data_IF_604392275695
#
_entry.id   IF_604392275695
#
_cell.length_a   1.000
_cell.length_b   1.000
_cell.length_c   1.000
_cell.angle_alpha   90.00
_cell.angle_beta   90.00
_cell.angle_gamma   90.00
#
_symmetry.space_group_name_H-M   'P 1'
#
loop_
_entity.id
_entity.type
_entity.pdbx_description
1 polymer ?
#
# COMPACT_ATOMS: atom_id res chain seq x y z
N UNK A 1 4.72 8.05 26.19
CA UNK A 1 3.57 7.66 25.33
C UNK A 1 4.21 8.22 24.05
N UNK A 2 4.71 7.11 23.13
CA UNK A 2 4.84 7.44 21.67
C UNK A 2 3.46 7.44 20.49
N UNK A 3 3.69 8.79 20.62
CA UNK A 3 2.03 9.03 19.62
C UNK A 3 2.23 8.44 18.22
N UNK A 4 1.63 7.38 17.94
CA UNK A 4 1.50 7.58 16.85
C UNK A 4 -0.12 7.71 16.38
N UNK A 5 -0.38 8.91 16.64
CA UNK A 5 -1.68 9.53 16.03
C UNK A 5 -1.73 9.14 14.58
N UNK A 6 -3.02 8.44 14.51
CA UNK A 6 -3.75 8.28 13.20
C UNK A 6 -3.90 9.72 12.72
N UNK A 7 -2.99 9.61 11.13
CA UNK A 7 -3.26 10.26 10.38
C UNK A 7 -3.40 10.43 8.88
N UNK A 8 -3.36 10.99 7.87
CA UNK A 8 -3.32 10.65 6.62
C UNK A 8 -1.87 10.14 5.71
N UNK A 9 -2.35 9.37 5.34
CA UNK A 9 -0.86 8.63 4.77
C UNK A 9 -0.81 8.16 3.06
N UNK A 10 -0.12 8.51 2.76
CA UNK A 10 -0.17 8.00 1.22
C UNK A 10 0.84 6.98 1.19
N UNK A 11 0.11 5.97 0.21
CA UNK A 11 0.71 4.58 0.62
C UNK A 11 0.43 4.65 -1.26
N UNK A 12 1.84 3.77 -1.24
CA UNK A 12 2.43 3.47 -3.02
C UNK A 12 2.73 2.20 -2.61
N UNK A 13 2.35 1.09 -3.30
CA UNK A 13 2.12 -0.08 -4.08
C UNK A 13 2.74 -0.54 -5.25
N UNK A 14 4.52 -0.99 -5.24
CA UNK A 14 5.02 -1.85 -6.71
C UNK A 14 4.30 -3.22 -6.39
N UNK A 15 3.94 -4.06 -7.52
CA UNK A 15 3.68 -5.28 -7.43
C UNK A 15 4.25 -5.66 -9.10
N UNK A 16 4.14 -6.60 -9.59
CA UNK A 16 4.50 -8.19 -10.81
C UNK A 16 3.12 -8.23 -10.27
N UNK A 17 2.83 -8.42 -12.10
CA UNK A 17 1.95 -9.27 -12.02
C UNK A 17 2.69 -10.42 -13.46
N UNK A 18 1.27 -11.27 -13.40
CA UNK A 18 1.81 -12.82 -14.02
C UNK A 18 2.72 -12.53 -15.31
N UNK A 19 2.79 -11.66 -16.06
CA UNK A 19 3.13 -11.46 -17.15
C UNK A 19 4.66 -10.78 -17.24
N UNK A 20 4.98 -10.21 -16.21
CA UNK A 20 6.33 -9.79 -16.00
C UNK A 20 6.07 -8.01 -15.49
N UNK A 21 4.75 -7.81 -15.99
CA UNK A 21 4.74 -5.95 -16.11
C UNK A 21 4.54 -5.71 -14.42
N UNK A 22 5.20 -4.67 -14.45
CA UNK A 22 5.42 -3.36 -12.82
C UNK A 22 4.25 -2.60 -13.09
N UNK A 23 3.47 -2.54 -11.89
CA UNK A 23 2.24 -2.04 -11.58
C UNK A 23 2.31 -1.47 -10.56
N UNK A 24 2.33 0.09 -10.68
CA UNK A 24 2.31 0.76 -9.33
C UNK A 24 0.79 1.40 -8.88
N UNK A 25 0.47 1.25 -8.00
CA UNK A 25 -0.74 1.96 -7.23
C UNK A 25 -0.52 2.71 -6.47
N UNK A 26 -1.35 3.93 -6.33
CA UNK A 26 -0.99 4.73 -5.20
C UNK A 26 -2.40 5.02 -4.79
N UNK A 27 -2.59 4.86 -3.51
CA UNK A 27 -3.80 5.42 -2.92
C UNK A 27 -3.31 6.65 -1.46
N UNK A 28 -4.97 7.04 -0.85
CA UNK A 28 -4.39 8.09 0.15
C UNK A 28 -5.51 7.13 1.45
N UNK A 29 -5.03 6.83 2.73
CA UNK A 29 -5.45 6.39 3.66
C UNK A 29 -5.42 7.72 4.57
N UNK A 30 -7.00 7.79 4.82
CA UNK A 30 -7.29 8.93 5.63
C UNK A 30 -7.43 8.07 7.37
N UNK A 31 -7.02 9.17 8.37
CA UNK A 31 -6.87 8.93 10.04
C UNK A 31 -7.01 7.51 9.96
N UNK A 32 -5.32 6.52 9.70
CA UNK A 32 -5.20 5.30 9.84
C UNK A 32 -3.98 5.60 10.34
N UNK A 33 -3.61 4.59 11.24
CA UNK A 33 -1.65 4.18 11.65
C UNK A 33 -1.19 4.05 10.64
N UNK A 34 0.25 4.25 10.22
CA UNK A 34 0.95 4.02 9.33
C UNK A 34 0.71 2.35 8.41
N UNK A 35 1.03 1.41 9.68
CA UNK A 35 1.31 0.27 9.63
C UNK A 35 -0.67 0.03 9.17
N UNK A 36 -1.69 0.33 9.72
CA UNK A 36 -2.63 0.06 8.81
C UNK A 36 -2.94 0.52 7.64
N UNK A 37 -2.48 1.90 7.07
CA UNK A 37 -1.82 2.19 5.63
C UNK A 37 -1.43 1.16 4.74
N UNK A 38 -0.38 0.50 5.45
CA UNK A 38 0.36 -0.34 4.79
C UNK A 38 -0.17 -1.95 4.66
N UNK A 39 -0.96 -2.47 5.65
CA UNK A 39 -1.31 -3.67 5.77
C UNK A 39 -2.88 -3.55 4.68
N UNK A 40 -3.41 -2.70 4.95
CA UNK A 40 -5.07 -2.05 3.96
C UNK A 40 -4.60 -2.08 2.35
N UNK A 41 -3.44 -1.18 1.97
CA UNK A 41 -3.50 -1.07 0.88
C UNK A 41 -2.36 -2.97 0.31
N UNK A 42 -2.05 -3.52 1.28
CA UNK A 42 -1.41 -4.73 0.61
C UNK A 42 -2.61 -5.98 0.63
N UNK A 43 -3.73 -5.84 1.08
CA UNK A 43 -4.98 -6.65 1.48
C UNK A 43 -5.96 -5.92 0.14
N UNK A 44 -5.78 -5.13 -0.16
CA UNK A 44 -6.51 -3.99 -1.39
C UNK A 44 -5.91 -4.93 -2.37
N UNK A 45 -4.51 -4.81 -3.07
CA UNK A 45 -3.84 -5.10 -3.80
C UNK A 45 -3.94 -6.94 -4.18
N UNK A 46 -3.83 -7.45 -2.82
CA UNK A 46 -3.92 -9.09 -3.00
C UNK A 46 -5.36 -9.19 -3.25
N UNK A 47 -6.55 -8.85 -2.97
CA UNK A 47 -7.87 -9.12 -3.20
C UNK A 47 -8.22 -8.41 -4.35
N UNK A 48 -7.95 -7.51 -5.57
CA UNK A 48 -8.60 -6.70 -6.04
C UNK A 48 -7.39 -7.38 -7.25
N UNK A 49 -6.58 -7.71 -7.20
CA UNK A 49 -5.36 -7.99 -8.26
C UNK A 49 -4.95 -9.30 -7.66
N UNK A 50 -5.57 -10.30 -6.92
CA UNK A 50 -5.36 -11.60 -6.89
C UNK A 50 -5.13 -12.36 -8.34
N UNK A 51 -6.17 -12.52 -9.35
CA UNK A 51 -6.09 -13.19 -10.42
C UNK A 51 -4.85 -12.65 -11.58
N UNK A 52 -4.18 -11.35 -11.06
CA UNK A 52 -3.07 -10.97 -12.03
C UNK A 52 -2.24 -10.99 -11.35
N UNK A 53 -1.82 -10.75 -9.71
CA UNK A 53 -0.85 -10.81 -8.96
C UNK A 53 0.02 -11.72 -9.53
N UNK A 54 1.31 -11.64 -9.17
CA UNK A 54 2.81 -12.52 -9.52
C UNK A 54 2.86 -12.78 -7.58
N UNK A 55 2.27 -14.14 -6.90
CA UNK A 55 2.38 -14.26 -5.45
C UNK A 55 3.92 -14.49 -5.29
N UNK A 56 4.32 -15.05 -6.70
CA UNK A 56 5.91 -15.62 -6.47
C UNK A 56 6.95 -14.13 -5.92
N UNK A 57 6.62 -13.30 -6.14
CA UNK A 57 7.63 -11.72 -6.15
C UNK A 57 7.07 -11.17 -4.75
N UNK A 58 7.66 -10.45 -4.24
CA UNK A 58 7.37 -9.61 -2.75
C UNK A 58 6.88 -8.26 -3.42
N UNK A 59 5.59 -7.75 -3.08
CA UNK A 59 4.54 -6.68 -2.91
C UNK A 59 5.36 -5.83 -1.98
N UNK A 60 6.10 -4.58 -2.56
CA UNK A 60 6.98 -3.25 -2.18
C UNK A 60 5.89 -2.44 -1.80
N UNK A 61 5.47 -2.07 -0.65
CA UNK A 61 4.78 -1.57 -0.15
C UNK A 61 4.85 -0.23 0.56
N UNK A 62 5.24 0.87 0.11
CA UNK A 62 5.56 2.34 0.84
C UNK A 62 4.38 3.12 1.13
N UNK A 63 4.44 3.66 2.55
CA UNK A 63 3.24 4.54 3.36
C UNK A 63 4.20 5.66 3.96
N UNK A 64 3.52 6.74 2.88
CA UNK A 64 3.94 8.27 3.85
C UNK A 64 3.29 9.05 4.10
N UNK A 65 3.78 10.07 5.16
CA UNK A 65 2.50 10.75 5.33
C UNK A 65 2.37 11.61 4.76
N UNK A 66 0.65 11.93 4.75
CA UNK A 66 0.40 13.46 3.79
C UNK A 66 0.72 14.67 4.50
N UNK A 67 1.88 15.31 4.62
CA UNK A 67 1.90 16.38 5.19
C UNK A 67 1.22 17.23 4.03
N UNK A 68 -0.02 17.59 4.30
CA UNK A 68 -0.90 19.35 3.96
C UNK A 68 0.36 20.20 4.32
N UNK A 69 1.26 20.56 3.01
CA UNK A 69 2.02 21.62 3.41
C UNK A 69 1.09 23.09 2.70
#
# INVERSE_FOLDING_TARGET
>A
MLFFGNGDYEVTCNFLDKTGQRIAKKRICHNVSKKEARDGMRDYVTNRFSDIIDVAHPIKVAAKPVTTR
#
